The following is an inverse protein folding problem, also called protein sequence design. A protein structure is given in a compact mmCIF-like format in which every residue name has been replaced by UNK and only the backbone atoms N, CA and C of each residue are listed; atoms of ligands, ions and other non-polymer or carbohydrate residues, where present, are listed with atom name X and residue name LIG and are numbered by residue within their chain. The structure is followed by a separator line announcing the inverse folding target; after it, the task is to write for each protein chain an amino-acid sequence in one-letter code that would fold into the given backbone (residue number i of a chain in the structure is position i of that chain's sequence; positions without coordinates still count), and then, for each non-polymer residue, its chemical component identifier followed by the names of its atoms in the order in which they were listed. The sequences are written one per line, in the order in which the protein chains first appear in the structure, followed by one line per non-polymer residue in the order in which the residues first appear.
data_IF_663232364083
#
_entry.id   IF_663232364083
#
_cell.length_a   1.000
_cell.length_b   1.000
_cell.length_c   1.000
_cell.angle_alpha   90.00
_cell.angle_beta   90.00
_cell.angle_gamma   90.00
#
_symmetry.space_group_name_H-M   'P 1'
#
loop_
_entity.id
_entity.type
_entity.pdbx_description
1 polymer ?
#
# COMPACT_ATOMS: atom_id res chain seq x y z
N UNK A 1 21.75 -3.52 -16.69
CA UNK A 1 20.13 -3.26 -15.75
C UNK A 1 20.01 -2.27 -15.04
N UNK A 2 18.60 -1.55 -15.44
CA UNK A 2 18.41 -0.35 -14.40
C UNK A 2 18.24 -1.12 -13.07
N UNK A 3 19.46 -0.45 -11.80
CA UNK A 3 18.84 -0.57 -10.07
C UNK A 3 17.50 -0.13 -9.98
N UNK A 4 16.51 -1.26 -9.79
CA UNK A 4 15.09 -0.82 -9.03
C UNK A 4 15.47 -0.94 -7.54
N UNK A 5 16.06 0.63 -7.22
CA UNK A 5 15.71 0.63 -5.82
C UNK A 5 14.34 0.80 -4.75
N UNK A 6 14.10 0.19 -3.50
CA UNK A 6 13.10 -0.16 -2.75
C UNK A 6 11.74 -0.07 -3.64
N UNK A 7 11.06 -1.13 -3.95
CA UNK A 7 9.58 -1.47 -4.06
C UNK A 7 9.13 -0.94 -2.36
N UNK A 8 7.94 0.23 -2.87
CA UNK A 8 7.16 0.50 -1.76
C UNK A 8 6.22 -0.40 -1.96
N UNK A 9 5.85 -0.66 -0.94
CA UNK A 9 4.53 -1.69 -0.50
C UNK A 9 3.59 -0.62 0.41
N UNK A 10 2.29 -0.33 -0.36
CA UNK A 10 1.30 0.56 0.12
C UNK A 10 0.27 -0.30 0.08
N UNK A 11 -0.55 0.39 1.96
CA UNK A 11 -1.78 -0.25 1.51
C UNK A 11 -3.21 0.62 0.83
N UNK A 12 -4.16 0.97 -0.06
CA UNK A 12 -5.33 1.51 -0.77
C UNK A 12 -6.21 0.80 -0.73
N UNK A 13 -7.58 1.86 -0.33
CA UNK A 13 -8.32 1.77 -0.18
C UNK A 13 -9.28 1.30 -1.83
N UNK A 14 -9.63 0.03 -1.94
CA UNK A 14 -10.28 -0.16 -3.25
C UNK A 14 -11.18 0.58 -4.09
N UNK A 15 -12.18 1.07 -3.05
CA UNK A 15 -13.47 1.77 -4.06
C UNK A 15 -12.66 3.58 -4.23
N UNK A 16 -11.93 4.23 -3.36
CA UNK A 16 -11.59 5.48 -3.17
C UNK A 16 -9.88 5.71 -3.69
N UNK A 17 -9.34 4.32 -4.10
CA UNK A 17 -7.35 4.45 -4.52
C UNK A 17 -6.50 5.36 -3.73
N UNK A 18 -7.50 6.18 -2.40
CA UNK A 18 -6.79 6.53 -1.70
C UNK A 18 -5.95 5.34 -0.76
N UNK A 19 -4.68 5.92 -0.72
CA UNK A 19 -3.07 5.01 0.34
C UNK A 19 -3.60 5.45 1.78
N UNK A 20 -2.90 4.66 2.78
CA UNK A 20 -2.71 4.66 4.03
C UNK A 20 -1.56 5.22 4.60
N UNK A 21 -1.73 6.16 5.45
CA UNK A 21 -0.72 7.05 5.77
C UNK A 21 -0.18 6.23 6.96
N UNK A 22 0.71 6.42 7.79
CA UNK A 22 1.42 6.06 8.83
C UNK A 22 0.53 6.58 10.14
N UNK A 23 -0.09 7.52 9.99
CA UNK A 23 -1.32 8.31 10.72
C UNK A 23 -2.23 7.79 10.65
N UNK A 24 -2.44 6.37 10.15
CA UNK A 24 -3.87 6.01 9.38
C UNK A 24 -5.00 6.85 9.14
N UNK A 25 -4.71 7.73 9.03
CA UNK A 25 -5.71 8.59 7.70
C UNK A 25 -5.34 8.16 5.90
N UNK A 26 -6.25 8.47 5.59
CA UNK A 26 -6.16 8.66 3.91
C UNK A 26 -6.06 9.05 2.89
N UNK A 27 -4.80 9.55 1.97
CA UNK A 27 -4.66 10.51 1.24
C UNK A 27 -4.54 10.04 -0.24
N UNK A 28 -5.11 10.44 -1.58
CA UNK A 28 -4.69 10.52 -2.81
C UNK A 28 -2.88 10.54 -2.90
N UNK A 29 -2.39 10.86 -2.20
CA UNK A 29 -0.90 11.32 -2.50
C UNK A 29 0.10 9.78 -2.09
N UNK A 30 0.32 9.01 -2.97
CA UNK A 30 0.72 8.28 -3.02
C UNK A 30 2.53 7.79 -2.50
N UNK A 31 3.10 9.63 -2.49
CA UNK A 31 4.10 9.26 -2.05
C UNK A 31 4.65 9.54 -0.28
N UNK A 32 3.46 10.10 -0.02
CA UNK A 32 3.17 10.24 1.27
C UNK A 32 2.29 8.83 2.11
N UNK A 33 2.21 8.11 1.19
CA UNK A 33 1.87 6.23 1.93
C UNK A 33 2.26 6.11 2.45
N UNK A 34 2.25 5.39 3.86
CA UNK A 34 3.14 4.87 4.95
C UNK A 34 3.88 3.61 4.00
N UNK A 35 5.28 3.47 4.12
CA UNK A 35 6.08 2.17 3.17
C UNK A 35 6.01 1.11 3.91
N UNK A 36 5.30 -0.13 4.14
CA UNK A 36 5.36 -1.38 4.60
C UNK A 36 6.38 -1.87 4.31
N UNK A 37 7.44 -2.51 5.27
CA UNK A 37 8.50 -3.07 5.38
C UNK A 37 8.58 -4.17 4.36
N UNK A 38 7.38 -5.13 4.77
CA UNK A 38 6.97 -6.34 4.23
C UNK A 38 5.26 -6.41 4.28
N UNK A 39 4.77 -7.57 3.03
CA UNK A 39 3.32 -7.96 3.26
C UNK A 39 2.69 -8.19 4.77
N UNK A 40 3.35 -8.89 5.16
CA UNK A 40 3.16 -9.88 6.83
C UNK A 40 2.94 -8.28 7.46
N UNK A 41 3.60 -7.39 7.14
CA UNK A 41 3.56 -6.44 8.37
C UNK A 41 2.42 -5.37 7.73
N UNK A 42 1.58 -5.24 6.40
CA UNK A 42 0.84 -4.38 5.96
C UNK A 42 -0.28 -5.25 6.09
N UNK A 43 -0.61 -6.32 6.15
CA UNK A 43 -1.03 -7.25 6.56
C UNK A 43 -1.57 -7.04 7.88
N UNK A 44 -0.92 -7.42 8.74
CA UNK A 44 -1.15 -7.12 10.48
C UNK A 44 -1.34 -5.68 10.78
N UNK A 45 -1.13 -4.53 9.67
CA UNK A 45 -1.29 -3.18 10.29
C UNK A 45 -3.05 -2.87 9.72
N UNK A 46 -3.69 -3.71 8.94
CA UNK A 46 -5.10 -3.85 8.28
C UNK A 46 -5.81 -4.24 9.53
N UNK A 47 -5.32 -5.69 9.97
CA UNK A 47 -5.91 -6.34 10.97
C UNK A 47 -6.20 -5.15 12.00
N UNK A 48 -5.34 -5.14 12.72
CA UNK A 48 -5.26 -4.40 13.96
C UNK A 48 -5.77 -2.77 13.68
N UNK A 49 -5.85 -2.43 12.63
CA UNK A 49 -7.00 -1.24 12.58
C UNK A 49 -8.40 -1.56 11.53
N UNK A 50 -8.93 -2.91 11.83
CA UNK A 50 -9.76 -3.12 11.06
C UNK A 50 -10.58 -2.80 9.72
N UNK A 51 -9.33 -2.53 8.97
CA UNK A 51 -9.30 -2.05 7.58
C UNK A 51 -9.56 -3.27 6.94
N UNK A 52 -11.05 -2.45 6.08
CA UNK A 52 -12.04 -3.22 5.08
C UNK A 52 -11.49 -2.61 3.48
N UNK A 53 -11.93 -3.42 2.61
CA UNK A 53 -11.79 -3.32 1.28
C UNK A 53 -10.84 -2.79 0.58
N UNK A 54 -9.07 -3.23 1.41
CA UNK A 54 -7.88 -2.91 1.00
C UNK A 54 -7.22 -3.67 -0.41
N UNK A 55 -6.15 -2.92 -0.88
CA UNK A 55 -5.66 -3.26 -1.93
C UNK A 55 -4.09 -3.07 -1.68
N UNK A 56 -3.27 -4.11 -1.45
CA UNK A 56 -1.90 -4.08 -1.75
C UNK A 56 -1.22 -3.66 -2.66
N UNK A 57 -0.46 -2.47 -2.52
CA UNK A 57 0.11 -1.83 -3.61
C UNK A 57 1.99 -2.00 -3.68
N UNK A 58 2.31 -2.34 -4.81
CA UNK A 58 3.40 -2.40 -4.79
C UNK A 58 4.43 -1.43 -6.23
N UNK A 59 4.78 -0.83 -5.50
CA UNK A 59 5.55 0.65 -6.53
C UNK A 59 6.96 0.33 -6.91
N UNK A 60 7.12 0.45 -7.81
CA UNK A 60 8.82 0.08 -8.70
C UNK A 60 9.29 1.67 -8.86
N UNK A 61 10.20 1.50 -8.14
CA UNK A 61 10.84 3.37 -8.47
C UNK A 61 11.85 3.06 -10.38
N UNK A 62 11.17 4.13 -11.04
CA UNK A 62 11.03 4.32 -11.84
C UNK A 62 9.97 3.24 -13.06
N UNK A 63 9.30 2.86 -12.88
CA UNK A 63 7.95 2.52 -13.27
C UNK A 63 6.71 3.54 -12.83
N UNK A 64 5.78 3.15 -14.20
CA UNK A 64 4.73 4.45 -14.59
C UNK A 64 3.91 3.69 -14.40
N UNK A 65 3.64 2.35 -13.64
CA UNK A 65 2.57 1.24 -13.57
C UNK A 65 2.59 0.75 -12.01
N UNK A 66 1.71 0.93 -11.21
CA UNK A 66 1.31 0.34 -9.99
C UNK A 66 0.56 -1.26 -10.31
N UNK A 67 1.43 -1.95 -9.31
CA UNK A 67 0.89 -3.43 -8.67
C UNK A 67 -0.01 -3.62 -8.02
N UNK A 68 -1.00 -4.02 -8.28
CA UNK A 68 -2.41 -4.09 -7.33
C UNK A 68 -2.49 -5.33 -7.07
N UNK A 69 -2.52 -5.80 -5.82
CA UNK A 69 -2.99 -7.43 -5.67
C UNK A 69 -4.32 -6.76 -4.38
N UNK A 70 -5.86 -7.54 -4.55
CA UNK A 70 -6.54 -7.43 -3.41
C UNK A 70 -6.59 -8.46 -2.78
N UNK A 71 -6.77 -7.55 -1.19
CA UNK A 71 -6.80 -8.73 0.00
C UNK A 71 -7.96 -8.41 0.53
N UNK A 72 -8.81 -9.28 1.04
CA UNK A 72 -9.89 -9.42 1.69
C UNK A 72 -9.12 -9.87 3.04
N UNK A 73 -9.08 -9.04 4.38
CA UNK A 73 -9.17 -9.35 5.70
C UNK A 73 -10.27 -9.52 5.92
N UNK A 74 -10.42 -10.95 6.13
CA UNK A 74 -11.67 -11.43 6.75
C UNK A 74 -11.69 -11.30 8.66
#
# INVERSE_FOLDING_TARGET
MKNVSPVKLLVRRAGSKKFLRSTGRWTRNAKAACNFPNVLNAIHACLARELDEVELVLRFDGDSKDRCLRVRCC
#
